data_IF_133835094103
#
_entry.id   IF_133835094103
#
_cell.length_a   1.000
_cell.length_b   1.000
_cell.length_c   1.000
_cell.angle_alpha   90.00
_cell.angle_beta   90.00
_cell.angle_gamma   90.00
#
_symmetry.space_group_name_H-M   'P 1'
#
loop_
_entity.id
_entity.type
_entity.pdbx_description
1 polymer ?
#
# COMPACT_ATOMS: atom_id res chain seq x y z
N UNK A 1 8.02 9.72 -4.61
CA UNK A 1 9.20 8.28 -4.10
C UNK A 1 8.29 7.20 -3.64
N UNK A 2 7.05 7.00 -3.72
CA UNK A 2 6.33 5.75 -3.38
C UNK A 2 6.26 4.91 -4.51
N UNK A 3 6.28 4.78 -6.22
CA UNK A 3 6.26 3.99 -7.13
C UNK A 3 7.98 3.63 -7.33
N UNK A 4 8.72 4.16 -6.38
CA UNK A 4 10.39 3.76 -7.10
C UNK A 4 10.88 2.22 -6.45
N UNK A 5 9.84 1.88 -5.28
CA UNK A 5 10.20 1.10 -4.45
C UNK A 5 9.34 -0.80 -4.41
N UNK A 6 8.38 -0.34 -5.78
CA UNK A 6 8.04 -1.95 -6.05
C UNK A 6 8.48 -2.66 -7.41
N UNK A 7 9.79 -2.75 -7.32
CA UNK A 7 10.52 -3.42 -8.42
C UNK A 7 9.90 -5.03 -8.06
N UNK A 8 8.63 -5.51 -8.00
CA UNK A 8 8.77 -6.64 -7.86
C UNK A 8 9.44 -7.46 -9.68
N UNK A 9 10.12 -8.06 -8.87
CA UNK A 9 10.16 -9.27 -10.42
C UNK A 9 8.84 -9.90 -10.59
N UNK A 10 8.23 -9.97 -11.37
CA UNK A 10 7.02 -10.51 -11.89
C UNK A 10 7.37 -12.29 -11.33
N UNK A 11 6.61 -13.02 -10.73
CA UNK A 11 6.99 -14.64 -10.45
C UNK A 11 6.31 -15.04 -11.23
N UNK A 12 6.85 -16.34 -11.92
CA UNK A 12 6.01 -17.37 -12.71
C UNK A 12 5.56 -18.16 -11.45
N UNK A 13 4.56 -18.36 -11.73
CA UNK A 13 3.77 -18.87 -10.20
C UNK A 13 3.95 -20.61 -10.94
N UNK A 14 3.93 -20.70 -12.01
CA UNK A 14 3.69 -22.23 -13.15
C UNK A 14 4.82 -23.06 -12.94
N UNK A 15 6.09 -22.02 -13.36
CA UNK A 15 7.56 -22.49 -13.09
C UNK A 15 7.52 -23.22 -11.34
N UNK A 16 7.33 -22.22 -10.27
CA UNK A 16 7.49 -22.29 -9.32
C UNK A 16 6.44 -23.36 -9.02
N UNK A 17 5.48 -23.61 -9.20
CA UNK A 17 4.50 -24.95 -8.47
C UNK A 17 5.56 -26.45 -9.17
N UNK A 18 6.02 -26.52 -10.29
CA UNK A 18 6.80 -27.19 -10.96
C UNK A 18 8.19 -27.87 -10.11
N UNK A 19 8.73 -26.98 -9.48
CA UNK A 19 9.44 -27.07 -8.51
C UNK A 19 9.35 -27.81 -6.76
N UNK A 20 7.53 -27.39 -6.85
CA UNK A 20 7.35 -27.50 -5.26
C UNK A 20 7.19 -29.34 -4.81
N UNK A 21 7.94 -29.57 -4.14
CA UNK A 21 7.57 -31.22 -3.23
C UNK A 21 6.22 -31.59 -3.02
N UNK A 22 5.63 -32.18 -3.05
CA UNK A 22 4.01 -32.71 -2.53
C UNK A 22 3.90 -32.49 -1.39
N UNK A 23 4.55 -32.63 -0.29
CA UNK A 23 4.77 -32.27 1.10
C UNK A 23 4.79 -30.71 1.43
N UNK A 24 5.32 -29.92 0.61
CA UNK A 24 5.49 -28.59 0.61
C UNK A 24 3.82 -28.13 0.07
N UNK A 25 3.24 -28.22 -0.81
CA UNK A 25 1.95 -27.53 -1.61
C UNK A 25 1.06 -27.14 -0.92
N UNK A 26 0.98 -27.36 0.18
CA UNK A 26 0.06 -26.57 1.22
C UNK A 26 0.63 -25.25 1.72
N UNK A 27 2.22 -25.26 2.01
CA UNK A 27 2.84 -24.27 1.78
C UNK A 27 2.60 -23.23 0.25
N UNK A 28 3.11 -23.36 -0.76
CA UNK A 28 3.17 -22.70 -2.03
C UNK A 28 1.89 -22.33 -1.69
N UNK A 29 0.58 -23.05 -1.49
CA UNK A 29 -0.83 -22.47 -1.42
C UNK A 29 -1.05 -21.53 -0.61
N UNK A 30 0.04 -21.25 0.36
CA UNK A 30 -1.01 -20.56 1.46
C UNK A 30 0.57 -19.32 1.04
N UNK A 31 1.58 -19.12 0.29
CA UNK A 31 2.50 -18.02 0.40
C UNK A 31 1.57 -17.38 -1.40
N UNK A 32 0.84 -17.97 -2.07
CA UNK A 32 0.61 -17.90 -3.22
C UNK A 32 -1.00 -16.93 -3.07
N UNK A 33 -1.52 -17.06 -2.42
CA UNK A 33 -2.76 -16.59 -1.53
C UNK A 33 -2.56 -15.27 -0.83
N UNK A 34 -0.90 -15.04 -0.28
CA UNK A 34 -0.86 -14.08 0.76
C UNK A 34 -0.35 -13.18 -0.78
N UNK A 35 0.35 -13.57 -1.70
CA UNK A 35 0.85 -12.75 -2.47
C UNK A 35 0.13 -11.81 -3.66
N UNK A 36 -1.19 -12.57 -4.09
CA UNK A 36 -1.92 -12.22 -4.79
C UNK A 36 -2.79 -11.15 -4.26
N UNK A 37 -3.11 -11.50 -2.71
CA UNK A 37 -3.95 -10.94 -1.90
C UNK A 37 -3.14 -8.96 -1.47
N UNK A 38 -1.87 -9.25 -1.25
CA UNK A 38 -1.02 -8.11 -1.14
C UNK A 38 -1.27 -7.32 -2.63
N UNK A 39 -1.02 -8.26 -3.47
CA UNK A 39 -0.70 -7.54 -5.31
C UNK A 39 -1.98 -6.98 -5.46
N UNK A 40 -3.28 -7.33 -4.93
CA UNK A 40 -4.75 -6.86 -5.05
C UNK A 40 -4.67 -5.51 -4.26
N UNK A 41 -4.64 -5.50 -2.68
CA UNK A 41 -4.29 -4.62 -2.32
C UNK A 41 -3.49 -3.34 -2.61
N UNK A 42 -2.42 -3.51 -3.17
CA UNK A 42 -1.71 -2.47 -3.65
C UNK A 42 -2.14 -1.69 -4.90
N UNK A 43 -2.65 -2.94 -5.84
CA UNK A 43 -3.72 -1.97 -7.49
C UNK A 43 -4.68 -1.33 -6.99
N UNK A 44 -5.40 -1.80 -5.87
CA UNK A 44 -6.47 -0.88 -5.19
C UNK A 44 -6.19 0.77 -4.73
N UNK A 45 -5.02 0.72 -4.52
CA UNK A 45 -4.55 1.93 -3.20
C UNK A 45 -4.31 2.92 -4.56
N UNK A 46 -4.92 3.94 -4.16
CA UNK A 46 -4.47 5.27 -4.98
C UNK A 46 -2.53 5.84 -4.76
N UNK A 47 -2.08 6.06 -5.94
CA UNK A 47 -0.56 6.12 -6.10
C UNK A 47 -0.04 7.44 -5.24
N UNK A 48 -0.64 8.27 -4.81
CA UNK A 48 -0.81 9.19 -3.79
C UNK A 48 -1.74 9.62 -2.92
N UNK A 49 -1.58 9.76 -1.61
CA UNK A 49 -3.08 10.59 -1.11
C UNK A 49 -3.44 11.10 -1.37
N UNK A 50 -4.57 11.40 -0.95
CA UNK A 50 -5.59 12.22 -0.82
C UNK A 50 -4.70 13.91 -0.40
N UNK A 51 -4.70 14.59 -1.51
CA UNK A 51 -4.63 15.91 -1.17
C UNK A 51 -5.83 16.48 -0.08
N UNK A 52 -5.40 17.31 1.11
CA UNK A 52 -6.03 17.68 2.39
C UNK A 52 -5.67 18.92 1.97
N UNK A 53 -7.21 19.69 1.69
CA UNK A 53 -7.68 21.10 1.52
C UNK A 53 -7.36 21.75 3.00
N UNK A 54 -6.40 22.32 3.36
CA UNK A 54 -6.34 22.85 4.67
C UNK A 54 -6.36 24.35 4.48
N UNK A 55 -7.06 25.44 3.25
CA UNK A 55 -7.64 26.23 3.39
C UNK A 55 -9.44 26.19 4.21
N UNK A 56 -10.04 25.33 3.42
CA UNK A 56 -11.35 24.55 3.76
C UNK A 56 -11.63 24.66 5.53
N UNK A 57 -10.32 23.90 6.04
CA UNK A 57 -10.24 23.57 7.55
C UNK A 57 -10.17 24.67 8.24
N UNK A 58 -9.07 25.34 7.68
CA UNK A 58 -8.39 26.93 8.30
C UNK A 58 -9.54 27.82 8.41
N UNK A 59 -10.67 28.04 8.00
CA UNK A 59 -11.78 28.72 7.77
C UNK A 59 -13.03 28.42 8.43
N UNK A 60 -12.93 26.67 8.83
CA UNK A 60 -14.15 26.07 9.52
C UNK A 60 -14.17 25.54 10.68
N UNK A 61 -12.76 25.55 11.23
CA UNK A 61 -12.90 24.84 12.65
C UNK A 61 -12.43 26.18 13.76
N UNK A 62 -12.82 26.23 14.48
CA UNK A 62 -13.06 27.16 14.97
C UNK A 62 -12.23 27.42 16.35
N UNK A 63 -11.44 26.28 15.92
CA UNK A 63 -10.06 26.50 17.07
C UNK A 63 -8.87 26.65 16.82
N UNK A 64 -8.39 28.24 16.97
CA UNK A 64 -7.08 28.80 16.16
C UNK A 64 -5.95 27.92 16.54
N UNK A 65 -5.04 27.97 15.78
CA UNK A 65 -4.41 27.30 15.82
C UNK A 65 -4.14 25.70 15.43
N UNK A 66 -5.13 25.23 15.90
CA UNK A 66 -4.79 23.93 15.62
C UNK A 66 -5.06 23.29 13.91
N UNK A 67 -5.26 23.37 12.98
CA UNK A 67 -4.99 22.98 11.75
C UNK A 67 -3.79 23.59 11.32
N UNK A 68 -3.10 24.58 11.82
CA UNK A 68 -2.05 24.88 11.73
C UNK A 68 -0.80 23.56 11.86
N UNK A 69 -0.86 23.57 13.49
CA UNK A 69 -0.28 22.28 13.95
C UNK A 69 -0.50 20.86 13.19
N UNK A 70 -1.53 20.55 12.87
CA UNK A 70 -1.82 19.55 11.67
C UNK A 70 -0.90 19.48 10.50
N UNK A 71 -1.66 20.53 9.97
CA UNK A 71 -0.48 21.00 8.26
C UNK A 71 0.74 20.97 8.75
N UNK A 72 1.42 21.14 9.53
CA UNK A 72 2.79 21.19 10.05
C UNK A 72 3.17 19.51 10.13
N UNK A 73 2.68 18.79 11.10
CA UNK A 73 2.85 17.42 11.17
C UNK A 73 2.84 16.65 10.25
N UNK A 74 1.78 17.20 9.54
CA UNK A 74 1.35 15.90 8.18
C UNK A 74 2.29 16.32 6.83
N UNK A 75 3.04 17.44 7.38
CA UNK A 75 4.12 18.07 6.06
C UNK A 75 5.27 17.64 6.36
N UNK A 76 5.86 17.27 7.92
CA UNK A 76 6.92 16.76 8.44
C UNK A 76 6.80 15.27 7.80
#
# INVERSE_FOLDING_TARGET
>A
MAGKRAALKAIDWLAFAERVPPNQRAMFNNLKTRSDAIGAKLSSLPEKPVTIDWSFYKTNVARAGMVAEFESKVRS
#
